data_IF_138656423961
#
_entry.id   IF_138656423961
#
_cell.length_a   1.000
_cell.length_b   1.000
_cell.length_c   1.000
_cell.angle_alpha   90.00
_cell.angle_beta   90.00
_cell.angle_gamma   90.00
#
_symmetry.space_group_name_H-M   'P 1'
#
loop_
_entity.id
_entity.type
_entity.pdbx_description
1 polymer ?
#
# COMPACT_ATOMS: atom_id res chain seq x y z
N UNK A 1 23.19 -5.52 0.59
CA UNK A 1 23.16 -3.60 0.05
C UNK A 1 21.95 -3.28 1.12
N UNK A 2 22.43 -1.98 0.82
CA UNK A 2 21.32 -1.08 2.13
C UNK A 2 20.59 0.00 1.19
N UNK A 3 18.92 -0.27 1.84
CA UNK A 3 17.89 0.86 1.91
C UNK A 3 18.10 2.36 3.04
N UNK A 4 18.55 2.93 2.73
CA UNK A 4 18.51 4.44 3.60
C UNK A 4 17.53 5.29 3.32
N UNK A 5 16.72 5.44 3.97
CA UNK A 5 15.44 6.70 4.09
C UNK A 5 16.32 8.02 4.96
N UNK A 6 16.24 8.97 4.11
CA UNK A 6 16.45 10.26 4.96
C UNK A 6 15.81 11.15 5.39
N UNK A 7 15.90 11.68 6.55
CA UNK A 7 15.44 12.96 7.44
C UNK A 7 15.96 13.80 7.48
N UNK A 8 15.20 14.87 8.12
CA UNK A 8 16.77 16.10 8.06
C UNK A 8 17.55 15.42 9.64
N UNK A 9 18.36 15.24 9.78
CA UNK A 9 19.44 14.77 10.64
C UNK A 9 19.28 13.19 11.34
N UNK A 10 18.24 12.39 10.81
CA UNK A 10 18.23 11.19 11.12
C UNK A 10 17.95 10.08 9.81
N UNK A 11 17.71 8.83 9.66
CA UNK A 11 17.27 7.97 8.80
C UNK A 11 17.44 6.66 9.27
N UNK A 12 16.44 6.07 8.45
CA UNK A 12 16.21 4.60 8.64
C UNK A 12 17.21 3.61 7.96
N UNK A 13 17.84 2.74 7.95
CA UNK A 13 18.68 2.06 7.34
C UNK A 13 17.47 0.58 7.56
N UNK A 14 17.64 -0.26 6.60
CA UNK A 14 17.08 -1.40 5.74
C UNK A 14 17.74 -2.14 5.36
N UNK A 15 18.57 -3.44 5.94
CA UNK A 15 19.04 -4.47 5.08
C UNK A 15 18.53 -4.95 4.25
N UNK A 16 18.87 -5.03 2.29
CA UNK A 16 18.42 -5.33 1.77
C UNK A 16 19.38 -6.31 0.82
N UNK A 17 18.15 -7.86 0.37
CA UNK A 17 18.77 -8.34 -0.51
C UNK A 17 19.14 -7.68 -1.94
N UNK A 18 18.04 -7.72 -2.34
CA UNK A 18 18.21 -7.05 -4.06
C UNK A 18 17.07 -5.92 -4.26
N UNK A 19 16.89 -5.48 -5.20
CA UNK A 19 16.04 -4.83 -6.01
C UNK A 19 14.90 -5.82 -6.94
N UNK A 20 14.11 -5.65 -6.97
CA UNK A 20 13.00 -6.44 -7.53
C UNK A 20 12.20 -6.02 -8.34
N UNK A 21 12.12 -4.87 -8.83
CA UNK A 21 10.90 -3.91 -9.26
C UNK A 21 11.67 -2.87 -9.15
N UNK A 22 11.26 -2.04 -10.29
CA UNK A 22 11.53 -0.48 -10.67
C UNK A 22 10.84 -0.24 -11.55
N UNK A 23 9.49 1.10 -11.02
CA UNK A 23 8.50 2.00 -12.51
C UNK A 23 9.18 3.52 -12.25
N UNK A 24 9.76 3.87 -13.37
CA UNK A 24 9.82 5.48 -12.95
C UNK A 24 7.86 6.55 -13.88
N UNK A 25 7.82 7.38 -13.46
CA UNK A 25 6.86 7.95 -14.42
C UNK A 25 6.16 9.21 -13.19
N UNK A 26 4.83 8.86 -12.96
CA UNK A 26 4.72 10.45 -12.28
C UNK A 26 5.58 10.35 -10.65
N UNK A 27 5.86 9.28 -10.15
CA UNK A 27 6.74 9.30 -8.92
C UNK A 27 7.92 7.99 -9.62
N UNK A 28 8.75 7.78 -8.68
CA UNK A 28 10.19 6.72 -8.83
C UNK A 28 9.30 5.38 -7.89
N UNK A 29 8.85 4.11 -8.37
CA UNK A 29 8.04 3.41 -7.32
C UNK A 29 9.24 1.74 -7.51
N UNK A 30 9.73 1.64 -6.68
CA UNK A 30 10.56 0.75 -6.11
C UNK A 30 10.34 -0.67 -5.24
N UNK A 31 10.22 -1.89 -5.60
CA UNK A 31 10.18 -2.71 -4.95
C UNK A 31 11.66 -3.22 -4.34
N UNK A 32 11.91 -3.79 -3.17
CA UNK A 32 13.34 -4.51 -2.80
C UNK A 32 12.43 -5.81 -1.93
N UNK A 33 13.58 -6.87 -1.67
CA UNK A 33 13.72 -7.94 -0.66
C UNK A 33 14.68 -8.06 0.25
N UNK A 34 14.16 -7.60 1.29
CA UNK A 34 14.77 -7.13 2.48
C UNK A 34 15.25 -8.77 3.21
N UNK A 35 15.75 -8.49 4.52
CA UNK A 35 16.62 -9.45 4.72
C UNK A 35 15.73 -10.03 6.05
N UNK A 36 14.99 -9.26 6.54
CA UNK A 36 14.06 -9.49 7.23
C UNK A 36 12.55 -9.38 7.52
N UNK A 37 12.26 -8.07 6.77
CA UNK A 37 10.30 -7.35 6.52
C UNK A 37 10.31 -8.17 5.96
N UNK A 38 10.38 -8.97 4.89
CA UNK A 38 9.48 -9.41 3.51
C UNK A 38 10.24 -8.17 2.36
N UNK A 39 9.01 -8.36 1.34
CA UNK A 39 9.69 -7.14 0.53
C UNK A 39 9.08 -5.50 1.09
N UNK A 40 9.79 -4.36 0.92
CA UNK A 40 9.37 -3.29 0.99
C UNK A 40 8.97 -2.52 -0.09
N UNK A 41 8.15 -1.30 -0.46
CA UNK A 41 7.85 -0.87 -1.12
C UNK A 41 8.45 0.82 -0.95
N UNK A 42 8.98 1.04 -1.93
CA UNK A 42 9.35 2.54 -1.61
C UNK A 42 8.91 3.66 -2.90
N UNK A 43 8.52 4.59 -2.30
CA UNK A 43 7.90 5.86 -3.46
C UNK A 43 9.31 6.75 -3.29
N UNK A 44 9.84 7.34 -4.10
CA UNK A 44 10.53 8.77 -4.28
C UNK A 44 11.82 8.39 -2.86
N UNK A 45 12.15 7.28 -2.95
CA UNK A 45 13.03 7.03 -2.14
C UNK A 45 12.37 6.84 -0.38
N UNK A 46 11.39 7.11 -0.17
CA UNK A 46 10.36 6.99 0.97
C UNK A 46 9.92 5.99 1.14
N UNK A 47 10.03 5.08 2.16
CA UNK A 47 9.69 3.76 2.53
C UNK A 47 7.50 3.64 2.63
N UNK A 48 7.14 3.01 1.83
CA UNK A 48 5.48 3.35 2.33
C UNK A 48 4.87 2.25 3.34
N UNK A 49 5.84 1.11 2.95
CA UNK A 49 5.11 -0.17 3.48
C UNK A 49 6.85 -1.49 3.47
N UNK A 50 6.16 -2.61 4.65
CA UNK A 50 6.81 -3.84 4.56
C UNK A 50 5.74 -4.73 4.81
N UNK A 51 6.21 -5.79 3.96
CA UNK A 51 5.28 -7.08 4.02
C UNK A 51 4.82 -6.94 5.90
N UNK A 52 5.61 -7.11 6.33
CA UNK A 52 6.08 -7.64 8.14
C UNK A 52 4.90 -6.87 8.90
N UNK A 53 5.07 -5.52 8.63
CA UNK A 53 4.45 -4.51 9.56
C UNK A 53 2.83 -3.55 8.98
N UNK A 54 2.90 -4.27 7.69
CA UNK A 54 1.83 -3.30 7.11
C UNK A 54 0.90 -3.14 7.70
N UNK A 55 0.04 -4.19 8.50
CA UNK A 55 -1.38 -4.55 8.59
C UNK A 55 -1.44 -3.58 10.28
N UNK A 56 -0.53 -3.38 10.52
CA UNK A 56 -0.23 -2.38 11.75
C UNK A 56 -1.15 -0.81 11.04
N UNK A 57 -0.61 -0.48 10.07
CA UNK A 57 -1.02 0.96 9.32
C UNK A 57 -2.17 0.52 8.71
N UNK A 58 -2.78 -0.32 7.87
CA UNK A 58 -3.92 -0.65 7.56
C UNK A 58 -5.54 -0.86 8.06
N UNK A 59 -5.13 -1.18 9.37
CA UNK A 59 -6.03 -1.84 10.50
C UNK A 59 -6.33 -0.31 11.03
N UNK A 60 -5.25 0.25 11.80
CA UNK A 60 -5.37 1.67 12.57
C UNK A 60 -5.93 2.51 11.45
N UNK A 61 -5.93 2.34 10.31
CA UNK A 61 -6.19 3.66 9.11
C UNK A 61 -8.12 3.75 9.11
N UNK A 62 -8.08 2.16 8.54
CA UNK A 62 -9.67 1.91 8.30
C UNK A 62 -10.33 1.55 9.13
N UNK A 63 -9.95 0.57 10.52
CA UNK A 63 -11.22 0.03 11.56
C UNK A 63 -11.18 1.05 12.48
N UNK A 64 -10.74 2.11 12.81
CA UNK A 64 -10.90 3.10 13.82
C UNK A 64 -12.07 3.67 13.05
N UNK A 65 -12.11 4.60 11.43
CA UNK A 65 -13.07 5.26 11.39
C UNK A 65 -14.36 4.36 10.62
N UNK A 66 -14.06 3.31 10.68
CA UNK A 66 -15.07 2.29 10.07
C UNK A 66 -15.98 1.88 11.32
N UNK A 67 -15.65 1.50 12.45
CA UNK A 67 -16.10 1.21 13.39
C UNK A 67 -17.06 2.31 14.41
N UNK A 68 -16.69 3.66 13.99
CA UNK A 68 -17.21 5.04 14.60
C UNK A 68 -18.47 4.85 13.86
N UNK A 69 -18.53 4.44 12.66
CA UNK A 69 -19.34 4.88 11.70
C UNK A 69 -20.58 3.77 11.58
N UNK A 70 -21.47 4.28 11.90
CA UNK A 70 -22.33 3.19 12.57
C UNK A 70 -23.19 2.87 11.11
N UNK A 71 -22.86 3.11 10.14
CA UNK A 71 -23.30 2.76 8.74
C UNK A 71 -22.54 2.94 7.34
N UNK A 72 -21.38 3.18 7.36
CA UNK A 72 -20.62 3.82 6.32
C UNK A 72 -20.70 2.03 4.85
N UNK A 73 -21.69 3.13 4.08
CA UNK A 73 -21.86 2.00 3.15
C UNK A 73 -21.09 2.72 1.81
N UNK A 74 -20.82 3.62 1.85
CA UNK A 74 -20.03 3.82 0.76
C UNK A 74 -18.43 4.62 0.85
N UNK A 75 -17.22 4.26 0.29
CA UNK A 75 -16.13 4.79 1.03
C UNK A 75 -15.43 5.02 -0.30
N UNK A 76 -14.75 5.94 -0.20
CA UNK A 76 -13.64 6.28 -0.93
C UNK A 76 -11.65 6.52 -0.26
N UNK A 77 -11.33 5.99 -0.68
CA UNK A 77 -10.08 5.79 -0.39
C UNK A 77 -9.23 6.74 -1.16
N UNK A 78 -7.97 7.78 -1.38
CA UNK A 78 -7.46 8.72 -1.61
C UNK A 78 -5.72 7.89 -1.99
N UNK A 79 -5.62 7.66 -2.81
CA UNK A 79 -4.13 7.16 -2.62
C UNK A 79 -4.22 5.82 -2.27
N UNK A 80 -3.06 4.58 -1.61
CA UNK A 80 -3.40 3.32 -1.19
C UNK A 80 -3.48 2.54 -2.28
N UNK A 81 -2.57 2.42 -3.56
CA UNK A 81 -1.83 1.75 -4.47
C UNK A 81 -1.42 0.65 -4.40
N UNK A 82 -1.44 0.02 -3.09
CA UNK A 82 -0.73 -0.97 -2.43
C UNK A 82 -2.00 -2.11 -2.43
N UNK A 83 -2.97 -1.18 -2.24
CA UNK A 83 -4.33 -2.52 -1.62
C UNK A 83 -4.74 -2.94 -0.52
N UNK A 84 -3.87 -2.64 0.70
CA UNK A 84 -3.94 -3.12 1.91
C UNK A 84 -5.18 -2.10 2.71
N UNK A 85 -5.00 -0.82 2.31
CA UNK A 85 -6.18 -0.25 3.14
C UNK A 85 -7.95 -0.55 2.11
N UNK A 86 -7.51 -1.10 0.95
CA UNK A 86 -8.90 -1.58 0.55
C UNK A 86 -9.73 -3.30 1.01
N UNK A 87 -8.32 -4.03 1.13
CA UNK A 87 -8.16 -4.85 1.66
C UNK A 87 -9.39 -5.05 3.06
N UNK A 88 -8.71 -4.15 3.71
CA UNK A 88 -9.13 -3.89 5.41
C UNK A 88 -10.76 -3.16 5.30
N UNK A 89 -11.38 -2.30 3.98
CA UNK A 89 -12.46 -1.66 3.50
C UNK A 89 -13.33 -2.82 3.83
N UNK A 90 -12.82 -3.47 3.02
CA UNK A 90 -14.04 -4.95 2.32
C UNK A 90 -14.01 -6.27 3.39
N UNK A 91 -13.55 -5.97 4.65
CA UNK A 91 -13.80 -6.54 5.77
C UNK A 91 -15.44 -6.36 6.45
N UNK A 92 -15.94 -4.92 5.97
CA UNK A 92 -17.05 -4.60 6.56
C UNK A 92 -17.91 -4.75 5.66
N UNK A 93 -19.26 -4.45 5.71
CA UNK A 93 -20.37 -4.28 5.15
C UNK A 93 -20.88 -3.04 4.57
N UNK A 94 -19.67 -2.78 3.36
CA UNK A 94 -19.78 -1.69 2.51
C UNK A 94 -20.87 -2.31 1.23
N UNK A 95 -21.09 -1.23 0.58
CA UNK A 95 -21.89 -1.77 -0.94
C UNK A 95 -21.11 -0.90 -2.01
N UNK A 96 -20.22 -0.02 -2.16
CA UNK A 96 -19.51 0.26 -3.03
C UNK A 96 -17.92 0.95 -2.09
N UNK A 97 -17.09 1.15 -2.77
CA UNK A 97 -15.48 1.29 -2.17
C UNK A 97 -14.94 1.85 -3.56
N UNK A 98 -14.36 3.40 -3.66
CA UNK A 98 -13.90 4.37 -5.07
C UNK A 98 -12.41 4.09 -4.18
N UNK A 99 -11.45 3.49 -4.99
CA UNK A 99 -10.42 3.84 -5.10
C UNK A 99 -9.57 4.59 -6.13
N UNK A 100 -9.20 5.84 -5.32
CA UNK A 100 -8.32 6.72 -6.15
C UNK A 100 -6.99 7.08 -5.62
N UNK A 101 -5.99 6.62 -6.95
CA UNK A 101 -5.03 6.07 -7.22
C UNK A 101 -4.36 7.10 -8.30
N UNK A 102 -3.18 8.30 -8.36
CA UNK A 102 -2.56 9.02 -9.13
C UNK A 102 -1.39 8.42 -10.16
N UNK A 103 -0.92 6.96 -9.61
CA UNK A 103 -0.03 6.63 -10.45
C UNK A 103 -0.64 4.81 -11.17
N UNK A 104 -0.68 4.85 -11.94
CA UNK A 104 -0.87 3.21 -12.28
C UNK A 104 0.31 2.38 -12.18
N UNK A 105 1.24 2.82 -11.76
CA UNK A 105 2.15 1.69 -11.35
C UNK A 105 2.55 1.43 -10.36
N UNK A 106 1.99 2.21 -9.49
CA UNK A 106 1.97 1.83 -8.07
C UNK A 106 0.85 0.16 -8.14
N UNK A 107 -0.02 0.54 -8.26
CA UNK A 107 -0.98 -0.62 -8.38
C UNK A 107 -0.59 -1.72 -9.33
N UNK A 108 -0.38 -1.88 -10.20
CA UNK A 108 0.42 -2.85 -11.29
C UNK A 108 1.60 -3.52 -10.55
N UNK A 109 3.02 -2.42 -10.12
CA UNK A 109 3.72 -3.56 -9.18
C UNK A 109 3.71 -3.99 -8.07
N UNK A 110 2.39 -3.47 -7.48
CA UNK A 110 2.48 -3.85 -6.20
C UNK A 110 1.39 -5.24 -6.81
N UNK A 111 0.56 -5.68 -7.38
CA UNK A 111 -0.17 -6.09 -7.60
C UNK A 111 0.82 -7.95 -8.26
N UNK A 112 1.98 -7.07 -9.26
CA UNK A 112 2.84 -8.40 -9.48
C UNK A 112 3.76 -8.71 -8.14
N UNK A 113 3.84 -8.22 -8.13
CA UNK A 113 5.17 -8.13 -6.70
C UNK A 113 4.89 -8.52 -5.08
N UNK A 114 3.79 -7.41 -4.62
CA UNK A 114 3.46 -7.82 -3.15
C UNK A 114 2.31 -8.53 -2.62
N UNK A 115 1.23 -8.80 -3.71
CA UNK A 115 -0.31 -9.12 -3.36
C UNK A 115 -0.32 -8.53 -1.46
N UNK A 116 -0.42 -7.64 -1.73
CA UNK A 116 -1.01 -6.95 -0.37
C UNK A 116 -2.21 -6.88 -0.43
N UNK A 117 -3.07 -6.40 -1.54
CA UNK A 117 -4.21 -6.44 -1.47
C UNK A 117 -5.36 -7.63 -1.52
N UNK A 118 -4.37 -8.56 -1.56
CA UNK A 118 -5.10 -10.24 -1.53
C UNK A 118 -6.20 -10.22 -2.27
N UNK A 119 -6.14 -9.99 -3.68
CA UNK A 119 -7.29 -9.75 -4.68
C UNK A 119 -8.69 -8.72 -4.40
N UNK A 120 -7.93 -7.91 -3.28
CA UNK A 120 -9.11 -6.84 -2.94
C UNK A 120 -9.98 -6.04 -4.20
N UNK A 121 -8.71 -5.83 -5.33
CA UNK A 121 -9.20 -4.72 -6.62
C UNK A 121 -9.98 -5.64 -7.10
N UNK A 122 -10.24 -6.72 -7.15
CA UNK A 122 -11.74 -7.61 -8.35
C UNK A 122 -12.82 -7.82 -7.29
N UNK A 123 -12.77 -7.51 -6.09
CA UNK A 123 -13.91 -7.18 -5.36
C UNK A 123 -15.12 -6.41 -6.31
N UNK A 124 -16.13 -7.35 -6.68
CA UNK A 124 -17.33 -6.62 -7.61
C UNK A 124 -17.54 -5.17 -6.97
N UNK A 125 -17.68 -4.82 -6.03
CA UNK A 125 -17.87 -3.61 -5.00
C UNK A 125 -16.69 -2.35 -5.58
N UNK A 126 -15.84 -2.56 -5.61
CA UNK A 126 -14.85 -1.46 -5.99
C UNK A 126 -14.94 -1.23 -7.69
N UNK A 127 -14.27 0.38 -7.29
CA UNK A 127 -13.87 1.02 -8.42
C UNK A 127 -12.83 1.63 -7.91
N UNK A 128 -11.72 1.56 -9.40
CA UNK A 128 -10.59 2.42 -9.32
C UNK A 128 -10.22 3.10 -10.25
N UNK A 129 -10.33 4.29 -9.71
CA UNK A 129 -10.17 5.77 -10.44
C UNK A 129 -8.57 5.94 -11.11
N UNK A 130 -8.26 6.45 -11.96
CA UNK A 130 -6.68 6.55 -12.35
C UNK A 130 -6.89 7.99 -12.72
#
# INVERSE_FOLDING_TARGET
>A
MDFVERYNGCGLLIAVKRKIAEATGVQRVEIFETESLGKLLVIDGKVQLTEFDEHFYHEMLVHVPMNSCKKAKKVLIIGGGDGGALREVLKHDVAKVVLVEIDRNVIELCKEHLGIDNKAFDDPRVEVVI
#
